data_IF_104261596007
#
_entry.id   IF_104261596007
#
_cell.length_a   1.000
_cell.length_b   1.000
_cell.length_c   1.000
_cell.angle_alpha   90.00
_cell.angle_beta   90.00
_cell.angle_gamma   90.00
#
_symmetry.space_group_name_H-M   'P 1'
#
loop_
_entity.id
_entity.type
_entity.pdbx_description
1 polymer ?
#
# COMPACT_ATOMS: atom_id res chain seq x y z
N UNK A 1 -7.95 51.63 66.73
CA UNK A 1 -6.43 51.76 66.27
C UNK A 1 -6.06 51.78 67.98
N UNK A 2 -5.63 50.69 68.18
CA UNK A 2 -4.95 50.44 69.75
C UNK A 2 -3.85 49.19 69.76
N UNK A 3 -2.70 50.00 70.19
CA UNK A 3 -1.62 49.32 71.40
C UNK A 3 -0.58 48.45 70.08
N UNK A 4 0.22 48.84 70.28
CA UNK A 4 1.80 48.41 71.08
C UNK A 4 2.36 46.98 71.41
N UNK A 5 3.28 46.65 71.87
CA UNK A 5 4.35 47.72 72.22
C UNK A 5 5.95 46.78 71.50
N UNK A 6 7.22 47.68 71.33
CA UNK A 6 8.69 47.50 71.62
C UNK A 6 8.99 46.02 72.64
N UNK A 7 10.24 46.06 72.36
CA UNK A 7 11.05 45.55 73.18
C UNK A 7 12.61 45.33 72.42
N UNK A 8 13.74 46.22 72.57
CA UNK A 8 14.90 46.76 72.24
C UNK A 8 15.56 46.01 73.34
N UNK A 9 17.31 45.91 73.31
CA UNK A 9 18.20 46.13 72.42
C UNK A 9 19.56 45.00 73.12
N UNK A 10 20.31 44.46 72.59
CA UNK A 10 21.80 44.06 73.16
C UNK A 10 22.52 42.89 73.49
N UNK A 11 23.27 42.13 72.39
CA UNK A 11 24.56 41.78 72.91
C UNK A 11 24.67 40.19 72.90
N UNK A 12 25.23 39.10 72.19
CA UNK A 12 27.27 39.16 72.20
C UNK A 12 27.46 38.63 71.41
N UNK A 13 28.56 38.32 70.43
CA UNK A 13 29.70 37.59 70.98
C UNK A 13 29.94 36.39 71.10
N UNK A 14 30.64 35.06 70.61
CA UNK A 14 31.96 35.47 70.02
C UNK A 14 31.97 33.40 69.82
N UNK A 15 32.95 33.37 69.00
CA UNK A 15 33.81 32.18 68.42
C UNK A 15 34.57 31.04 68.91
N UNK A 16 34.20 29.75 69.66
CA UNK A 16 35.10 29.43 69.69
C UNK A 16 35.32 27.71 69.54
N UNK A 17 36.32 26.84 68.24
CA UNK A 17 36.48 25.99 68.24
C UNK A 17 36.48 24.42 69.33
N UNK A 18 36.18 23.57 68.78
CA UNK A 18 36.95 22.37 69.30
C UNK A 18 36.16 20.67 69.03
N UNK A 19 37.16 20.01 67.60
CA UNK A 19 36.94 18.53 67.44
C UNK A 19 35.84 17.62 67.94
N UNK A 20 35.58 17.25 67.25
CA UNK A 20 35.94 15.41 67.14
C UNK A 20 35.06 14.25 66.06
N UNK A 21 35.71 13.65 65.58
CA UNK A 21 35.16 12.94 64.52
C UNK A 21 33.86 11.43 64.89
N UNK A 22 33.05 11.37 64.88
CA UNK A 22 32.95 10.16 64.19
C UNK A 22 31.44 9.72 63.16
N UNK A 23 31.52 9.08 61.99
CA UNK A 23 30.72 8.53 61.01
C UNK A 23 29.38 7.96 61.32
N UNK A 24 28.33 7.84 61.18
CA UNK A 24 27.49 6.85 60.69
C UNK A 24 26.41 7.82 60.10
N UNK A 25 26.14 7.29 58.69
CA UNK A 25 24.86 6.76 58.49
C UNK A 25 23.40 7.37 58.78
N UNK A 26 23.01 8.17 57.76
CA UNK A 26 21.16 8.50 57.88
C UNK A 26 20.57 9.72 56.96
N UNK A 27 20.73 9.30 55.55
CA UNK A 27 20.09 10.16 54.96
C UNK A 27 18.52 10.23 55.39
N UNK A 28 18.20 11.26 56.06
CA UNK A 28 16.88 11.92 55.83
C UNK A 28 16.84 12.96 54.80
N UNK A 29 15.97 13.01 53.83
CA UNK A 29 15.74 14.17 53.19
C UNK A 29 14.09 13.85 52.86
N UNK A 30 13.17 14.79 52.53
CA UNK A 30 11.95 14.68 52.94
C UNK A 30 11.41 14.92 51.26
N UNK A 31 10.67 13.81 50.40
CA UNK A 31 9.73 14.33 49.50
C UNK A 31 8.39 14.72 50.34
N UNK A 32 7.56 15.61 49.35
CA UNK A 32 7.21 15.39 47.80
C UNK A 32 7.20 16.28 46.91
N UNK A 33 6.78 16.00 45.68
CA UNK A 33 5.63 16.02 44.65
C UNK A 33 6.31 15.58 43.49
N UNK A 34 5.22 14.31 43.25
CA UNK A 34 5.09 14.49 41.37
C UNK A 34 5.53 12.65 41.11
N UNK A 35 5.50 12.15 41.73
CA UNK A 35 5.21 10.69 40.74
C UNK A 35 4.40 10.94 39.33
N UNK A 36 5.23 10.32 38.22
CA UNK A 36 4.64 9.47 37.16
C UNK A 36 5.25 8.99 36.12
N UNK A 37 5.45 7.84 36.16
CA UNK A 37 5.81 7.19 35.21
C UNK A 37 6.05 7.38 33.41
N UNK A 38 7.77 7.17 33.23
CA UNK A 38 7.84 6.48 31.76
C UNK A 38 8.93 5.40 31.97
N UNK A 39 8.33 4.01 32.66
CA UNK A 39 8.74 2.97 32.33
C UNK A 39 9.13 3.04 31.04
N UNK A 40 10.54 2.75 30.73
CA UNK A 40 11.41 1.93 29.41
C UNK A 40 10.71 1.08 29.02
N UNK A 41 9.43 0.75 28.15
CA UNK A 41 9.33 -0.39 27.76
C UNK A 41 10.68 -0.86 26.94
N UNK A 42 11.35 -1.92 27.64
CA UNK A 42 12.12 -3.02 26.76
C UNK A 42 12.27 -3.21 24.82
N UNK A 43 12.97 -3.10 24.86
CA UNK A 43 14.17 -3.80 23.85
C UNK A 43 12.93 -3.78 22.49
N UNK A 44 11.98 -3.35 21.86
CA UNK A 44 12.04 -3.89 20.27
C UNK A 44 12.86 -2.94 19.70
N UNK A 45 13.64 -3.57 18.42
CA UNK A 45 14.65 -2.78 17.43
C UNK A 45 13.73 -1.68 16.36
N UNK A 46 12.65 -1.19 17.04
CA UNK A 46 11.61 -0.29 16.59
C UNK A 46 12.51 1.42 17.04
N UNK A 47 12.92 1.76 16.12
CA UNK A 47 13.43 3.43 16.15
C UNK A 47 12.49 4.41 16.96
N UNK A 48 12.93 5.55 17.02
CA UNK A 48 11.91 6.56 18.09
C UNK A 48 10.44 6.61 17.33
N UNK A 49 9.34 6.28 18.18
CA UNK A 49 8.27 6.17 18.13
C UNK A 49 7.27 8.13 18.34
N UNK A 50 6.40 8.54 17.58
CA UNK A 50 5.50 9.34 17.39
C UNK A 50 4.30 9.42 17.66
N UNK A 51 3.26 10.18 17.98
CA UNK A 51 1.84 9.70 17.34
C UNK A 51 1.00 11.11 16.80
N UNK A 52 0.66 10.62 15.86
CA UNK A 52 -0.25 11.63 15.06
C UNK A 52 -1.68 11.41 15.09
N UNK A 53 -2.83 12.42 14.92
CA UNK A 53 -4.25 11.96 14.99
C UNK A 53 -4.63 12.31 13.47
N UNK A 54 -5.20 11.29 12.98
CA UNK A 54 -5.65 11.58 11.74
C UNK A 54 -7.65 11.60 11.55
N UNK A 55 -8.15 12.40 11.27
CA UNK A 55 -9.27 12.64 10.93
C UNK A 55 -10.12 11.71 9.45
N UNK A 56 -10.53 11.04 10.17
CA UNK A 56 -10.95 9.85 9.13
C UNK A 56 -12.09 9.86 9.06
N UNK A 57 -12.97 10.66 8.70
CA UNK A 57 -14.66 11.10 8.57
C UNK A 57 -15.26 10.81 7.10
N UNK A 58 -13.85 9.91 6.26
CA UNK A 58 -14.38 9.63 4.80
C UNK A 58 -14.86 7.91 5.00
N UNK A 59 -14.10 7.63 6.24
CA UNK A 59 -14.77 6.03 6.91
C UNK A 59 -15.89 6.29 7.93
N UNK A 60 -15.49 6.97 8.94
CA UNK A 60 -16.08 6.52 10.15
C UNK A 60 -17.01 8.21 10.18
N UNK A 61 -18.05 9.02 9.99
CA UNK A 61 -18.10 10.60 10.14
C UNK A 61 -17.81 10.42 11.94
N UNK A 62 -18.71 9.85 12.71
CA UNK A 62 -19.13 9.52 14.20
C UNK A 62 -17.78 9.69 14.81
N UNK A 63 -16.32 9.87 14.34
CA UNK A 63 -15.51 9.23 14.79
C UNK A 63 -14.60 10.71 14.08
N UNK A 64 -14.29 11.64 15.22
CA UNK A 64 -13.38 12.99 15.16
C UNK A 64 -11.98 12.59 14.38
N UNK A 65 -11.75 12.24 15.20
CA UNK A 65 -9.83 11.37 14.79
C UNK A 65 -9.58 10.26 15.51
N UNK A 66 -8.86 9.47 14.52
CA UNK A 66 -7.97 8.21 15.44
C UNK A 66 -6.45 8.80 15.69
N UNK A 67 -6.22 8.59 17.05
CA UNK A 67 -4.47 8.35 17.56
C UNK A 67 -3.65 7.36 16.61
N UNK A 68 -3.13 7.73 16.43
CA UNK A 68 -1.61 6.21 15.71
C UNK A 68 -0.60 6.75 16.26
N UNK A 69 0.39 5.96 17.22
CA UNK A 69 1.71 5.92 17.16
C UNK A 69 2.36 5.06 16.05
N UNK A 70 3.09 6.02 15.43
CA UNK A 70 4.07 5.28 14.22
C UNK A 70 5.49 6.06 14.50
N UNK A 71 6.48 5.28 13.35
CA UNK A 71 7.63 5.74 13.50
C UNK A 71 7.76 6.88 12.39
N UNK A 72 9.32 7.23 12.46
CA UNK A 72 9.84 8.28 11.44
C UNK A 72 9.55 7.43 9.90
N UNK A 73 9.78 6.42 10.04
CA UNK A 73 9.81 5.88 8.50
C UNK A 73 8.94 5.65 8.25
N UNK A 74 7.58 5.42 8.86
CA UNK A 74 6.46 5.06 8.73
C UNK A 74 5.24 6.17 7.58
N UNK A 75 5.22 5.57 6.32
CA UNK A 75 4.78 5.85 5.19
C UNK A 75 2.83 6.29 5.01
N UNK A 76 2.92 7.09 4.53
CA UNK A 76 1.36 7.34 4.41
C UNK A 76 0.43 6.42 3.65
N UNK A 77 0.97 5.54 3.37
CA UNK A 77 0.36 4.48 2.80
C UNK A 77 0.33 3.00 3.42
N UNK A 78 1.58 3.46 4.51
CA UNK A 78 1.08 2.19 5.86
C UNK A 78 -0.02 3.30 6.85
N UNK A 79 0.30 4.25 7.07
CA UNK A 79 -1.06 4.80 7.65
C UNK A 79 -2.14 4.26 7.06
N UNK A 80 -2.04 4.39 5.79
CA UNK A 80 -3.62 4.43 4.85
C UNK A 80 -4.39 2.74 5.52
N UNK A 81 -2.85 2.04 5.05
CA UNK A 81 -3.45 0.16 5.63
C UNK A 81 -4.03 -0.04 7.13
N UNK A 82 -3.46 0.80 7.72
CA UNK A 82 -3.62 0.48 9.04
C UNK A 82 -5.08 1.22 9.97
N UNK A 83 -4.99 2.64 9.08
CA UNK A 83 -6.58 3.22 9.20
C UNK A 83 -7.64 1.99 8.77
N UNK A 84 -7.68 1.47 7.85
CA UNK A 84 -8.34 0.43 7.14
C UNK A 84 -8.90 -0.79 7.92
N UNK A 85 -7.59 -1.11 8.54
CA UNK A 85 -7.66 -2.45 9.64
C UNK A 85 -8.10 -1.79 10.51
N UNK A 86 -7.92 -1.02 11.14
CA UNK A 86 -8.24 -0.39 12.53
C UNK A 86 -9.93 -0.73 12.56
N UNK A 87 -10.60 -0.06 11.15
CA UNK A 87 -12.16 0.31 10.69
C UNK A 87 -12.31 -0.80 10.57
N UNK A 88 -11.84 -2.24 10.19
CA UNK A 88 -12.49 -3.51 9.48
C UNK A 88 -13.01 -3.17 7.97
N UNK A 89 -12.12 -2.16 6.90
CA UNK A 89 -12.37 -2.01 6.18
C UNK A 89 -11.19 -2.52 5.15
N UNK A 90 -10.42 -3.22 5.80
CA UNK A 90 -9.51 -4.23 4.32
C UNK A 90 -9.79 -4.51 3.75
N UNK A 91 -10.96 -5.08 3.34
CA UNK A 91 -11.93 -5.40 1.71
C UNK A 91 -12.03 -4.05 1.08
N UNK A 92 -11.22 -3.04 1.01
CA UNK A 92 -11.78 -1.74 0.21
C UNK A 92 -10.18 -1.49 -0.33
N UNK A 93 -10.33 -1.26 -1.62
CA UNK A 93 -8.76 -0.67 -2.33
C UNK A 93 -7.85 0.57 -2.19
N UNK A 94 -6.96 0.04 -1.06
CA UNK A 94 -5.85 0.95 -0.66
C UNK A 94 -5.93 2.52 -1.31
N UNK A 95 -5.70 2.17 -2.75
CA UNK A 95 -5.11 2.95 -3.57
C UNK A 95 -5.98 4.36 -3.65
N UNK A 96 -7.45 4.29 -3.38
CA UNK A 96 -8.51 5.20 -3.44
C UNK A 96 -8.36 5.79 -2.43
N UNK A 97 -7.55 6.07 -1.00
CA UNK A 97 -7.25 6.68 -0.20
C UNK A 97 -6.10 8.06 -0.12
N UNK A 98 -5.74 8.58 0.30
CA UNK A 98 -4.68 9.39 0.74
C UNK A 98 -4.88 10.38 2.11
N UNK A 99 -3.28 10.62 2.35
CA UNK A 99 -3.60 11.14 3.38
C UNK A 99 -3.47 12.94 2.68
N UNK A 100 -4.04 13.93 3.07
CA UNK A 100 -3.82 15.51 3.07
C UNK A 100 -3.10 15.77 4.96
N UNK A 101 -2.52 16.77 3.95
CA UNK A 101 -1.97 17.91 5.71
C UNK A 101 -2.60 19.30 5.23
N UNK A 102 -3.31 19.85 6.41
CA UNK A 102 -3.78 21.41 6.52
C UNK A 102 -2.38 21.79 6.89
N UNK A 103 -1.70 23.05 5.75
CA UNK A 103 -0.70 23.50 6.08
C UNK A 103 -1.24 25.09 5.76
N UNK A 104 -1.00 26.34 7.15
CA UNK A 104 -1.16 27.58 7.10
C UNK A 104 -0.21 28.61 6.59
N UNK A 105 -0.81 29.04 5.67
CA UNK A 105 0.29 30.20 4.93
C UNK A 105 0.32 31.73 5.53
N UNK A 106 1.06 31.73 6.34
CA UNK A 106 1.45 32.88 7.70
C UNK A 106 0.74 34.27 7.28
N UNK A 107 1.58 34.90 6.30
CA UNK A 107 1.67 36.03 5.43
C UNK A 107 0.28 36.26 4.96
N UNK A 108 -0.58 35.35 4.44
CA UNK A 108 -1.66 35.55 3.73
C UNK A 108 -2.95 35.08 4.53
N UNK A 109 -3.06 34.43 5.96
CA UNK A 109 -3.76 33.79 6.96
C UNK A 109 -4.74 32.20 6.18
N UNK A 110 -4.30 31.96 5.30
CA UNK A 110 -5.11 31.37 4.00
C UNK A 110 -4.49 29.75 4.63
N UNK A 111 -5.63 28.99 4.90
CA UNK A 111 -5.19 27.60 5.44
C UNK A 111 -5.75 26.78 4.21
N UNK A 112 -4.54 25.50 3.92
CA UNK A 112 -4.63 24.90 2.38
C UNK A 112 -4.77 23.35 2.77
N UNK A 113 -5.54 22.73 2.12
CA UNK A 113 -4.85 21.39 2.25
C UNK A 113 -4.01 20.38 1.26
N UNK A 114 -2.82 20.17 1.57
CA UNK A 114 -1.96 19.69 0.82
C UNK A 114 -2.08 17.86 0.76
N UNK A 115 -2.51 17.46 -0.65
CA UNK A 115 -2.30 16.10 -0.75
C UNK A 115 -0.83 15.64 -0.66
N UNK A 116 -0.87 14.57 0.46
CA UNK A 116 0.42 13.72 0.41
C UNK A 116 0.38 12.95 -0.55
N UNK A 117 2.17 12.10 -0.93
CA UNK A 117 2.43 11.09 -1.61
C UNK A 117 2.22 9.67 -0.57
N UNK A 118 2.32 8.85 -1.46
CA UNK A 118 2.10 7.33 -0.82
C UNK A 118 3.59 7.33 0.20
N UNK A 119 4.96 7.98 -0.25
CA UNK A 119 5.69 7.52 0.43
C UNK A 119 6.06 8.78 1.00
N UNK A 120 5.01 9.95 1.47
CA UNK A 120 5.81 10.37 2.81
C UNK A 120 5.58 10.02 3.65
N UNK A 121 6.40 10.65 4.27
CA UNK A 121 6.82 10.27 6.17
C UNK A 121 6.09 11.55 7.28
N UNK A 122 5.04 10.96 7.39
CA UNK A 122 4.08 11.87 8.50
C UNK A 122 4.25 12.34 9.63
N UNK A 123 5.09 11.68 10.58
CA UNK A 123 6.06 12.02 11.18
C UNK A 123 7.25 13.22 11.22
N UNK A 124 7.88 12.74 10.14
CA UNK A 124 8.81 14.35 9.45
C UNK A 124 8.12 15.17 9.18
N UNK A 125 6.88 15.14 8.76
CA UNK A 125 6.30 16.62 8.27
C UNK A 125 5.80 17.30 9.28
N UNK A 126 5.03 16.27 10.54
CA UNK A 126 4.88 16.77 11.65
C UNK A 126 5.88 17.45 12.53
N UNK A 127 6.90 16.99 12.62
CA UNK A 127 8.47 17.28 13.88
C UNK A 127 9.08 18.77 12.90
N UNK A 128 8.63 19.09 11.76
CA UNK A 128 8.65 20.32 10.81
C UNK A 128 7.82 21.59 11.53
N UNK A 129 6.98 21.18 11.96
CA UNK A 129 5.33 22.39 12.18
C UNK A 129 5.72 22.69 13.29
N UNK A 130 5.44 24.20 13.52
CA UNK A 130 5.09 24.73 15.00
C UNK A 130 4.31 23.49 16.09
N UNK A 131 4.72 23.15 17.53
CA UNK A 131 3.95 21.68 18.00
C UNK A 131 2.77 22.13 17.97
N UNK A 132 1.92 21.09 17.35
CA UNK A 132 0.10 21.43 17.88
C UNK A 132 -0.69 21.95 16.26
N UNK A 133 0.08 21.83 15.05
CA UNK A 133 -0.65 22.52 14.07
C UNK A 133 -0.73 21.41 12.99
N UNK A 134 -0.74 20.22 12.66
CA UNK A 134 -0.35 19.07 12.01
C UNK A 134 -1.62 18.87 12.38
N UNK A 135 -2.45 18.92 11.21
CA UNK A 135 -3.93 18.36 11.09
C UNK A 135 -3.87 17.22 10.04
N UNK A 136 -3.83 15.90 9.95
CA UNK A 136 -3.63 15.11 8.56
C UNK A 136 -5.03 14.76 8.78
N UNK A 137 -5.61 14.47 7.33
CA UNK A 137 -7.09 13.87 7.25
C UNK A 137 -6.86 13.21 6.29
N UNK A 138 -7.40 11.95 6.63
CA UNK A 138 -7.93 10.69 5.36
C UNK A 138 -8.30 11.43 4.44
N UNK A 139 -8.15 11.32 2.55
CA UNK A 139 -9.09 11.57 1.60
C UNK A 139 -9.52 10.64 0.97
N UNK A 140 -10.37 10.49 -0.23
CA UNK A 140 -10.72 9.61 -1.34
C UNK A 140 -10.49 10.00 -2.01
N UNK A 141 -9.97 9.39 -3.29
CA UNK A 141 -9.99 8.99 -4.53
C UNK A 141 -10.90 9.18 -5.56
N UNK A 142 -11.12 9.49 -6.51
CA UNK A 142 -12.35 8.77 -7.50
C UNK A 142 -11.50 7.61 -8.36
N UNK A 143 -12.93 6.55 -7.95
CA UNK A 143 -12.65 5.12 -8.53
C UNK A 143 -13.93 4.83 -9.53
N UNK A 144 -13.78 3.13 -9.85
CA UNK A 144 -14.47 3.08 -10.76
C UNK A 144 -15.11 1.47 -10.28
N UNK A 145 -16.32 1.04 -10.81
CA UNK A 145 -16.68 -0.39 -9.72
C UNK A 145 -16.56 -0.83 -11.09
N UNK A 146 -15.87 -2.27 -10.99
CA UNK A 146 -15.87 -3.27 -11.78
C UNK A 146 -16.33 -4.72 -11.14
N UNK A 147 -17.14 -5.57 -12.19
CA UNK A 147 -17.81 -6.84 -11.68
C UNK A 147 -17.27 -7.65 -12.37
N UNK A 148 -16.50 -8.61 -10.89
CA UNK A 148 -15.78 -10.00 -10.83
C UNK A 148 -16.61 -10.93 -10.79
N UNK A 149 -16.72 -11.65 -11.78
CA UNK A 149 -17.41 -13.15 -11.70
C UNK A 149 -16.49 -14.37 -10.84
N UNK A 150 -16.67 -14.95 -9.58
CA UNK A 150 -15.68 -14.81 -8.71
C UNK A 150 -16.53 -16.63 -8.26
N UNK A 151 -17.09 -17.28 -9.12
CA UNK A 151 -17.51 -18.47 -8.38
C UNK A 151 -16.26 -19.53 -7.90
N UNK A 152 -15.31 -19.53 -8.72
CA UNK A 152 -14.16 -20.40 -8.23
C UNK A 152 -13.54 -19.77 -6.47
N UNK A 153 -14.06 -18.83 -5.97
CA UNK A 153 -13.93 -18.20 -4.61
C UNK A 153 -14.86 -18.74 -3.48
N UNK A 154 -16.17 -18.56 -4.13
CA UNK A 154 -17.29 -19.05 -3.73
C UNK A 154 -18.31 -19.44 -4.65
N UNK A 155 -18.65 -20.39 -4.35
CA UNK A 155 -19.88 -21.05 -5.27
C UNK A 155 -20.85 -20.49 -5.75
N UNK A 156 -21.32 -19.45 -4.81
CA UNK A 156 -22.94 -19.07 -4.03
C UNK A 156 -22.99 -17.55 -4.92
N UNK A 157 -21.86 -17.21 -4.99
CA UNK A 157 -21.24 -15.92 -5.37
C UNK A 157 -22.01 -15.99 -6.96
N UNK A 158 -22.45 -15.01 -7.38
CA UNK A 158 -22.71 -14.54 -8.75
C UNK A 158 -21.32 -13.52 -9.20
N UNK A 159 -21.31 -12.79 -8.77
CA UNK A 159 -20.17 -11.63 -9.09
C UNK A 159 -19.94 -11.07 -7.78
N UNK A 160 -19.06 -10.30 -7.96
CA UNK A 160 -18.61 -9.05 -6.51
C UNK A 160 -18.09 -7.97 -7.49
N UNK A 161 -19.13 -7.01 -6.89
CA UNK A 161 -18.51 -5.64 -7.24
C UNK A 161 -17.62 -5.06 -6.70
N UNK A 162 -16.43 -4.37 -6.85
CA UNK A 162 -15.35 -4.01 -6.16
C UNK A 162 -15.05 -2.60 -7.01
N UNK A 163 -15.27 -1.43 -5.89
CA UNK A 163 -14.64 0.22 -6.05
C UNK A 163 -13.24 0.20 -6.24
N UNK A 164 -12.45 0.34 -6.94
CA UNK A 164 -11.14 0.27 -7.08
C UNK A 164 -10.58 1.70 -7.77
N UNK A 165 -9.34 1.49 -7.38
CA UNK A 165 -8.59 2.81 -8.44
C UNK A 165 -8.31 2.12 -9.77
N UNK A 166 -8.08 3.33 -10.40
CA UNK A 166 -7.63 3.55 -11.74
C UNK A 166 -6.30 3.06 -12.32
N UNK A 167 -5.68 3.22 -10.64
CA UNK A 167 -4.16 2.21 -10.90
C UNK A 167 -3.95 0.92 -10.24
N UNK A 168 -5.17 0.37 -10.01
CA UNK A 168 -5.24 -1.14 -9.09
C UNK A 168 -4.95 -2.35 -9.92
N UNK A 169 -3.90 -3.04 -10.08
CA UNK A 169 -3.62 -4.10 -11.15
C UNK A 169 -4.48 -5.05 -10.70
N UNK A 170 -4.31 -6.48 -11.77
CA UNK A 170 -5.13 -7.30 -11.41
C UNK A 170 -4.83 -8.48 -10.10
N UNK A 171 -3.24 -8.37 -9.85
CA UNK A 171 -3.27 -8.85 -8.77
C UNK A 171 -3.74 -8.54 -7.42
N UNK A 172 -3.78 -6.89 -7.60
CA UNK A 172 -4.86 -6.26 -6.04
C UNK A 172 -6.29 -6.59 -6.39
N UNK A 173 -6.28 -6.75 -7.46
CA UNK A 173 -7.78 -6.67 -7.51
C UNK A 173 -7.62 -8.55 -7.07
N UNK A 174 -7.35 -9.43 -7.06
CA UNK A 174 -7.41 -10.57 -6.73
C UNK A 174 -7.06 -10.86 -5.12
N UNK A 175 -6.53 -10.37 -4.68
CA UNK A 175 -5.96 -9.80 -3.31
C UNK A 175 -7.25 -9.13 -2.71
N UNK A 176 -8.12 -8.28 -3.18
CA UNK A 176 -9.24 -7.60 -2.74
C UNK A 176 -10.16 -8.84 -2.49
N UNK A 177 -10.51 -9.61 -3.91
CA UNK A 177 -11.59 -10.64 -3.66
C UNK A 177 -10.88 -11.57 -2.18
N UNK A 178 -9.52 -12.43 -2.45
CA UNK A 178 -9.28 -13.11 -1.33
C UNK A 178 -9.65 -12.39 -0.17
N UNK A 179 -9.11 -10.67 0.17
CA UNK A 179 -9.60 -10.29 1.64
C UNK A 179 -11.29 -10.53 1.66
N UNK A 180 -12.21 -10.49 0.72
CA UNK A 180 -13.41 -10.13 1.18
C UNK A 180 -14.08 -11.73 1.38
N UNK A 181 -13.50 -13.00 1.20
CA UNK A 181 -13.76 -13.86 1.55
C UNK A 181 -12.89 -14.54 2.43
N UNK A 182 -11.91 -13.80 3.15
CA UNK A 182 -11.07 -13.98 4.16
C UNK A 182 -10.12 -15.36 4.40
N UNK A 183 -9.50 -15.47 3.02
CA UNK A 183 -8.74 -16.09 2.19
C UNK A 183 -7.79 -16.28 2.53
N UNK A 184 -6.86 -17.05 2.65
CA UNK A 184 -5.08 -16.99 3.17
C UNK A 184 -4.49 -17.70 1.58
N UNK A 185 -5.45 -18.33 0.90
CA UNK A 185 -4.64 -18.22 -0.48
C UNK A 185 -3.93 -17.33 -0.96
N UNK A 186 -2.86 -17.71 -1.96
CA UNK A 186 -1.66 -16.50 -2.72
C UNK A 186 -2.43 -16.06 -3.84
N UNK A 187 -2.13 -14.87 -4.64
CA UNK A 187 -2.97 -14.03 -5.41
C UNK A 187 -2.10 -14.86 -7.18
N UNK A 188 -1.03 -15.47 -6.62
CA UNK A 188 -0.31 -16.20 -8.22
C UNK A 188 -1.11 -17.98 -8.29
N UNK A 189 -2.02 -17.95 -7.52
CA UNK A 189 -3.72 -19.09 -7.47
C UNK A 189 -4.12 -18.96 -8.21
N UNK A 190 -4.19 -17.31 -8.65
CA UNK A 190 -5.56 -17.43 -9.71
C UNK A 190 -4.91 -16.44 -10.34
N UNK A 191 -6.04 -16.28 -11.50
CA UNK A 191 -5.76 -15.65 -12.68
C UNK A 191 -6.93 -14.89 -13.21
N UNK A 192 -6.64 -13.52 -13.57
CA UNK A 192 -7.96 -12.43 -14.31
C UNK A 192 -8.12 -12.54 -15.87
N UNK A 193 -9.49 -12.93 -16.14
CA UNK A 193 -9.71 -13.12 -17.47
C UNK A 193 -10.38 -11.99 -17.86
N UNK A 194 -10.18 -11.03 -19.00
CA UNK A 194 -11.64 -10.77 -19.38
C UNK A 194 -12.20 -11.43 -20.53
N UNK A 195 -13.41 -12.10 -20.35
CA UNK A 195 -14.06 -12.57 -21.50
C UNK A 195 -15.28 -11.73 -22.05
N UNK A 196 -15.44 -12.16 -23.53
CA UNK A 196 -16.44 -11.37 -24.91
C UNK A 196 -17.50 -12.44 -25.21
N UNK A 197 -18.34 -12.95 -24.53
CA UNK A 197 -19.08 -14.38 -25.31
C UNK A 197 -19.56 -14.22 -26.82
N UNK A 198 -19.59 -13.01 -27.18
CA UNK A 198 -20.37 -12.76 -28.77
C UNK A 198 -19.30 -12.80 -29.18
N UNK A 199 -17.92 -12.83 -29.44
CA UNK A 199 -16.76 -13.09 -29.72
C UNK A 199 -16.14 -14.57 -29.96
N UNK A 200 -16.63 -15.34 -28.74
CA UNK A 200 -16.10 -16.26 -28.35
C UNK A 200 -14.70 -16.23 -27.80
N UNK A 201 -14.17 -15.07 -27.50
CA UNK A 201 -13.15 -14.69 -26.92
C UNK A 201 -12.57 -14.39 -25.69
N UNK A 202 -11.72 -15.15 -24.86
CA UNK A 202 -11.07 -15.03 -23.57
C UNK A 202 -9.77 -14.67 -23.51
N UNK A 203 -9.69 -13.64 -22.89
CA UNK A 203 -8.12 -13.57 -22.56
C UNK A 203 -7.40 -13.35 -21.62
N UNK A 204 -6.60 -14.09 -21.07
CA UNK A 204 -5.88 -13.74 -19.85
C UNK A 204 -4.92 -12.29 -19.35
N UNK A 205 -5.07 -11.75 -18.24
CA UNK A 205 -5.03 -10.50 -17.89
C UNK A 205 -3.44 -10.50 -17.42
N UNK A 206 -2.69 -10.05 -17.65
CA UNK A 206 -1.16 -9.65 -16.87
C UNK A 206 -1.45 -9.06 -15.62
N UNK A 207 -0.52 -9.80 -14.95
CA UNK A 207 -0.82 -9.43 -13.45
C UNK A 207 -0.34 -7.72 -12.89
N UNK A 208 0.02 -7.22 -13.93
CA UNK A 208 0.28 -5.53 -13.55
C UNK A 208 -0.94 -4.97 -14.54
N UNK A 209 -1.99 -5.72 -15.63
CA UNK A 209 -2.63 -5.29 -16.17
C UNK A 209 -3.56 -4.22 -15.11
N UNK A 210 -4.38 -2.88 -15.72
CA UNK A 210 -5.20 -2.44 -14.88
C UNK A 210 -7.00 -2.65 -15.27
N UNK A 211 -7.56 -3.73 -14.27
CA UNK A 211 -8.95 -4.05 -14.86
C UNK A 211 -9.81 -2.77 -15.11
N UNK A 212 -9.71 -1.48 -14.34
CA UNK A 212 -10.36 -0.35 -14.44
C UNK A 212 -10.21 0.26 -15.63
N UNK A 213 -9.34 0.67 -16.35
CA UNK A 213 -8.79 0.88 -17.66
C UNK A 213 -9.11 -0.38 -18.97
N UNK A 214 -8.69 -1.40 -18.59
CA UNK A 214 -9.42 -2.72 -19.29
C UNK A 214 -10.94 -2.40 -19.76
N UNK A 215 -11.73 -2.42 -18.48
CA UNK A 215 -12.95 -2.14 -18.43
C UNK A 215 -13.42 -0.85 -19.65
N UNK A 216 -12.47 -0.07 -19.23
CA UNK A 216 -13.03 1.29 -20.12
C UNK A 216 -12.66 1.46 -21.91
N UNK A 217 -12.04 0.18 -21.91
CA UNK A 217 -11.74 -0.42 -23.43
C UNK A 217 -12.92 -0.99 -24.14
N UNK A 218 -13.54 -1.52 -23.03
CA UNK A 218 -15.00 -2.63 -24.14
C UNK A 218 -15.64 -1.30 -24.66
N UNK A 219 -15.91 -2.11 -25.94
CA UNK A 219 -16.87 -1.50 -26.85
C UNK A 219 -18.62 -1.34 -26.40
N UNK A 220 -19.54 -0.21 -26.08
CA UNK A 220 -20.49 -0.09 -25.44
C UNK A 220 -20.89 -1.57 -26.13
N UNK A 221 -21.11 -1.92 -27.26
CA UNK A 221 -21.79 -2.74 -27.98
C UNK A 221 -21.37 -4.66 -28.06
N UNK A 222 -19.98 -4.58 -27.17
CA UNK A 222 -19.65 -6.10 -26.19
C UNK A 222 -20.09 -6.17 -25.40
N UNK A 223 -20.35 -7.13 -24.73
CA UNK A 223 -20.78 -7.62 -23.37
C UNK A 223 -19.60 -8.60 -22.78
N UNK A 224 -18.91 -7.69 -22.10
CA UNK A 224 -17.27 -8.34 -21.51
C UNK A 224 -17.26 -8.38 -19.94
N UNK A 225 -16.55 -9.01 -19.80
CA UNK A 225 -16.86 -9.05 -18.19
C UNK A 225 -15.32 -10.05 -17.68
N UNK A 226 -15.47 -9.44 -16.48
CA UNK A 226 -13.98 -10.09 -16.09
C UNK A 226 -14.40 -11.49 -14.65
N UNK A 227 -13.63 -12.69 -15.05
CA UNK A 227 -13.54 -13.91 -14.56
C UNK A 227 -12.48 -14.33 -14.06
N UNK A 228 -12.83 -14.90 -12.72
CA UNK A 228 -11.64 -15.29 -11.97
C UNK A 228 -11.15 -16.90 -11.88
N UNK A 229 -10.45 -17.20 -12.31
CA UNK A 229 -9.93 -18.51 -12.49
C UNK A 229 -8.94 -19.10 -11.76
N UNK A 230 -8.39 -19.91 -11.12
CA UNK A 230 -7.55 -20.89 -10.47
C UNK A 230 -6.18 -21.44 -11.19
N UNK A 231 -5.50 -21.43 -11.13
CA UNK A 231 -4.24 -21.74 -12.09
C UNK A 231 -3.86 -23.24 -11.56
N UNK A 232 -4.23 -24.26 -12.16
CA UNK A 232 -3.77 -25.39 -11.41
C UNK A 232 -2.51 -26.21 -11.42
N UNK A 233 -1.14 -25.70 -12.16
CA UNK A 233 -0.07 -25.66 -12.40
C UNK A 233 0.39 -25.16 -11.11
N UNK A 234 0.04 -24.13 -10.35
CA UNK A 234 0.76 -23.69 -8.90
C UNK A 234 1.06 -24.49 -7.81
N UNK A 235 -0.18 -25.39 -8.15
CA UNK A 235 0.22 -26.57 -6.84
C UNK A 235 1.13 -27.82 -7.12
N UNK A 236 1.25 -27.32 -8.12
CA UNK A 236 2.15 -28.90 -8.70
C UNK A 236 3.55 -28.77 -8.27
N UNK A 237 4.32 -29.68 -7.25
CA UNK A 237 5.43 -29.52 -6.89
C UNK A 237 6.51 -29.58 -8.47
N UNK A 238 7.37 -29.05 -8.19
CA UNK A 238 8.83 -28.66 -9.30
C UNK A 238 8.98 -30.03 -10.34
N UNK A 239 8.87 -31.04 -9.62
CA UNK A 239 9.21 -32.29 -10.46
C UNK A 239 7.78 -32.82 -11.30
N UNK A 240 6.84 -32.16 -11.30
CA UNK A 240 5.76 -33.04 -12.31
C UNK A 240 5.76 -31.73 -13.22
N UNK A 241 5.74 -30.37 -12.89
CA UNK A 241 5.96 -29.49 -13.93
C UNK A 241 6.88 -29.62 -15.30
N UNK A 242 7.51 -30.08 -15.34
CA UNK A 242 8.78 -31.17 -16.31
C UNK A 242 8.30 -32.18 -17.05
N UNK A 243 7.10 -32.92 -16.45
CA UNK A 243 6.65 -34.06 -16.96
C UNK A 243 5.34 -33.26 -18.29
N UNK A 244 4.77 -32.40 -17.72
CA UNK A 244 3.35 -31.78 -18.75
C UNK A 244 4.26 -31.44 -20.10
N UNK A 245 5.66 -30.85 -20.17
CA UNK A 245 6.21 -30.11 -21.21
C UNK A 245 7.07 -31.02 -22.15
N UNK A 246 6.99 -32.39 -21.65
CA UNK A 246 7.42 -33.62 -22.27
C UNK A 246 7.03 -34.29 -23.35
N UNK A 247 5.00 -34.19 -23.33
CA UNK A 247 4.60 -35.18 -23.80
C UNK A 247 3.32 -34.53 -24.89
N UNK A 248 4.15 -33.29 -25.00
CA UNK A 248 3.86 -32.55 -26.55
C UNK A 248 4.89 -32.93 -27.89
N UNK A 249 6.18 -34.02 -27.30
CA UNK A 249 6.99 -34.00 -28.35
C UNK A 249 6.85 -35.04 -29.45
N UNK A 250 6.78 -35.14 -30.42
CA UNK A 250 6.84 -36.37 -30.69
C UNK A 250 7.83 -37.74 -30.49
N UNK A 251 7.74 -38.95 -30.25
CA UNK A 251 8.76 -39.47 -29.92
C UNK A 251 9.62 -39.92 -30.92
N UNK A 252 10.84 -39.24 -30.51
CA UNK A 252 12.27 -39.75 -32.09
C UNK A 252 12.23 -41.09 -31.82
N UNK A 253 12.15 -41.76 -33.22
CA UNK A 253 12.62 -43.35 -33.10
C UNK A 253 13.69 -43.63 -33.04
N UNK A 254 13.34 -44.61 -31.85
CA UNK A 254 15.02 -45.18 -31.28
C UNK A 254 15.57 -46.34 -32.55
N UNK A 255 16.37 -45.52 -33.45
CA UNK A 255 16.89 -46.58 -34.64
C UNK A 255 17.99 -47.83 -33.28
N UNK A 256 17.42 -49.20 -33.61
CA UNK A 256 17.87 -50.08 -32.93
C UNK A 256 19.44 -49.76 -33.80
N UNK A 257 20.45 -49.65 -33.36
CA UNK A 257 21.65 -50.74 -33.86
C UNK A 257 23.10 -50.12 -32.73
N UNK A 258 23.23 -51.52 -31.93
CA UNK A 258 24.22 -51.36 -30.98
C UNK A 258 25.31 -52.24 -31.73
N UNK A 259 26.26 -51.81 -32.86
CA UNK A 259 27.10 -52.24 -32.91
C UNK A 259 28.48 -51.28 -32.47
N UNK A 260 29.43 -51.72 -31.29
CA UNK A 260 30.69 -51.54 -31.52
C UNK A 260 31.47 -50.94 -32.16
N UNK A 261 32.46 -50.01 -32.20
CA UNK A 261 33.93 -50.00 -33.04
C UNK A 261 34.64 -49.10 -32.97
N UNK A 262 35.73 -49.29 -32.59
CA UNK A 262 36.87 -48.35 -31.99
C UNK A 262 37.09 -47.67 -32.82
N UNK A 263 37.71 -46.36 -32.44
CA UNK A 263 38.94 -46.29 -33.28
C UNK A 263 39.11 -44.54 -32.86
N UNK A 264 41.09 -44.13 -32.69
CA UNK A 264 41.27 -42.86 -31.70
C UNK A 264 40.88 -41.91 -32.74
N UNK A 265 41.71 -40.51 -32.51
CA UNK A 265 42.76 -39.37 -32.84
C UNK A 265 42.01 -38.25 -33.82
N UNK A 266 42.58 -37.43 -33.42
CA UNK A 266 43.51 -36.02 -34.34
C UNK A 266 42.21 -35.37 -34.82
N UNK A 267 42.28 -34.30 -34.48
CA UNK A 267 42.53 -32.69 -35.02
C UNK A 267 42.59 -32.41 -36.51
N UNK A 268 41.21 -31.56 -37.28
CA UNK A 268 42.13 -30.82 -37.95
C UNK A 268 40.67 -29.56 -38.04
N UNK A 269 41.24 -28.69 -38.37
CA UNK A 269 40.34 -27.08 -39.00
C UNK A 269 40.31 -27.01 -40.24
N UNK A 270 38.38 -26.61 -40.77
CA UNK A 270 38.78 -25.84 -41.53
C UNK A 270 37.19 -25.32 -41.39
N UNK A 271 37.02 -23.93 -41.32
CA UNK A 271 37.32 -22.57 -42.07
C UNK A 271 36.52 -22.46 -43.74
N UNK A 272 35.92 -21.72 -43.31
CA UNK A 272 34.72 -20.92 -44.69
C UNK A 272 33.44 -21.61 -44.78
N UNK A 273 32.40 -21.17 -45.39
CA UNK A 273 32.62 -19.30 -45.96
C UNK A 273 30.98 -18.74 -45.80
N UNK A 274 31.11 -17.53 -45.64
CA UNK A 274 30.24 -16.73 -46.58
C UNK A 274 28.87 -16.76 -46.64
N UNK A 275 27.92 -15.95 -46.83
CA UNK A 275 27.52 -14.63 -46.39
C UNK A 275 26.03 -14.16 -46.56
N UNK A 276 24.91 -13.09 -46.56
CA UNK A 276 24.04 -13.10 -46.33
C UNK A 276 23.40 -12.73 -47.50
N UNK A 277 21.63 -12.57 -47.15
CA UNK A 277 20.91 -11.75 -47.94
C UNK A 277 19.81 -10.65 -47.15
N UNK A 278 20.26 -9.77 -47.26
CA UNK A 278 19.99 -8.10 -46.62
C UNK A 278 18.87 -7.62 -47.83
N UNK A 279 17.68 -6.78 -47.41
CA UNK A 279 16.96 -5.76 -48.33
C UNK A 279 15.30 -6.00 -48.27
N UNK A 280 14.68 -5.62 -48.26
CA UNK A 280 14.84 -3.61 -48.17
C UNK A 280 13.87 -3.31 -47.12
N UNK A 281 14.04 -2.41 -46.75
CA UNK A 281 13.02 -0.92 -45.84
C UNK A 281 12.70 0.08 -46.75
N UNK A 282 11.17 0.47 -46.91
CA UNK A 282 11.37 1.23 -47.62
C UNK A 282 9.90 2.08 -46.44
N UNK A 283 10.39 3.87 -46.42
CA UNK A 283 9.86 4.60 -45.58
C UNK A 283 9.17 5.42 -46.31
N UNK A 284 8.00 5.69 -46.06
CA UNK A 284 6.56 6.61 -46.43
C UNK A 284 6.31 7.84 -45.35
N UNK A 285 6.34 8.80 -45.92
CA UNK A 285 6.07 9.93 -45.17
C UNK A 285 4.81 10.34 -44.18
N UNK A 286 5.13 11.21 -43.92
CA UNK A 286 4.28 12.50 -42.49
C UNK A 286 3.33 12.63 -43.64
N UNK A 287 2.02 13.38 -42.96
CA UNK A 287 1.13 14.58 -42.89
C UNK A 287 0.35 14.53 -41.62
N UNK A 288 0.95 15.90 -41.22
CA UNK A 288 0.19 16.72 -40.11
C UNK A 288 -1.09 17.08 -40.50
N UNK A 289 -2.22 17.13 -39.64
CA UNK A 289 -3.34 17.40 -39.43
C UNK A 289 -3.75 17.94 -38.34
N UNK A 290 -3.52 19.18 -38.01
CA UNK A 290 -4.26 19.53 -36.80
C UNK A 290 -5.67 20.25 -36.75
N UNK A 291 -6.59 19.56 -36.07
CA UNK A 291 -7.76 20.33 -36.26
C UNK A 291 -8.23 21.03 -34.59
N UNK A 292 -9.18 21.69 -34.05
CA UNK A 292 -8.81 22.26 -33.08
C UNK A 292 -10.84 22.29 -32.56
N UNK A 293 -11.27 22.47 -31.54
CA UNK A 293 -13.01 22.75 -30.96
C UNK A 293 -13.24 21.78 -30.04
N UNK A 294 -13.55 21.66 -29.15
CA UNK A 294 -14.21 23.07 -28.63
C UNK A 294 -14.91 22.33 -27.02
N UNK A 295 -14.61 22.80 -25.90
CA UNK A 295 -14.94 22.69 -24.67
C UNK A 295 -16.26 22.44 -24.29
N UNK A 296 -16.10 21.15 -23.94
CA UNK A 296 -18.02 20.73 -23.18
C UNK A 296 -17.62 20.09 -21.75
N UNK A 297 -18.68 21.17 -20.94
CA UNK A 297 -19.11 20.63 -20.05
C UNK A 297 -19.27 19.73 -18.95
N UNK A 298 -18.50 19.87 -18.01
CA UNK A 298 -18.37 19.01 -16.60
C UNK A 298 -20.06 18.69 -16.11
N UNK A 299 -19.76 17.03 -16.71
CA UNK A 299 -20.78 16.29 -15.93
C UNK A 299 -20.65 16.03 -14.57
N UNK A 300 -21.48 16.33 -13.78
CA UNK A 300 -21.68 16.06 -12.22
C UNK A 300 -21.20 14.42 -11.69
N UNK A 301 -20.37 13.73 -11.75
CA UNK A 301 -20.16 12.52 -11.77
C UNK A 301 -20.69 12.01 -10.65
N UNK A 302 -21.36 10.79 -9.99
CA UNK A 302 -21.90 10.56 -8.78
C UNK A 302 -20.97 10.22 -7.52
N UNK A 303 -21.03 10.77 -6.60
CA UNK A 303 -20.27 10.50 -5.20
C UNK A 303 -20.50 9.43 -4.88
N UNK A 304 -19.88 9.25 -4.06
CA UNK A 304 -19.31 7.81 -2.94
C UNK A 304 -20.65 7.53 -2.04
N UNK A 305 -21.52 9.05 -1.52
CA UNK A 305 -22.84 8.65 -0.80
C UNK A 305 -23.68 8.09 -1.56
N UNK A 306 -23.88 8.06 -3.25
CA UNK A 306 -24.82 7.49 -3.90
C UNK A 306 -25.30 5.86 -3.83
N UNK A 307 -23.57 5.44 -3.67
CA UNK A 307 -23.65 4.07 -3.33
C UNK A 307 -23.75 3.06 -1.87
N UNK A 308 -23.75 3.86 -0.86
CA UNK A 308 -24.51 3.23 0.07
C UNK A 308 -25.29 2.50 0.20
N UNK A 309 -26.35 2.55 -0.48
CA UNK A 309 -27.60 1.87 -0.26
C UNK A 309 -27.34 0.40 -1.08
N UNK A 310 -26.36 0.00 -1.80
CA UNK A 310 -26.35 -1.51 -2.03
C UNK A 310 -25.77 -2.57 -1.50
N UNK A 311 -25.23 -2.01 -0.40
CA UNK A 311 -24.41 -2.82 0.56
C UNK A 311 -25.17 -3.81 1.73
N UNK A 312 -26.60 -3.98 1.50
CA UNK A 312 -27.37 -5.05 2.47
C UNK A 312 -28.02 -6.26 1.45
N UNK A 313 -27.12 -7.03 0.91
CA UNK A 313 -27.91 -8.17 0.88
C UNK A 313 -27.21 -9.20 1.13
#
# INVERSE_FOLDING_TARGET
>A
MMKHVQLSPYRSRADTVSLTSTTSYGSLSPEPLGSRSSSYSSLNESGPTTTIKVYAKCLRPDIEYKTLSITYQTTCGEVVSTLLGKYKMKHRDPKLFYLSMEVTVRKAGIRTHLALDTEAKPAVLQSCHPRGDSKFSLQTKRGGLVKVYDSVLNTNSQYKSLLISAQTTVDEVISLLLTCYNSKERVEQFSLYEVCPEKEQQRKLHPDDRPLQVQQMWLPSTQCHFLVRRNPEYNMPLSRRKMLWIHDLPPIPQSRTSQQLHYRSQISKSQSSLLPTKKNISEEKDVNKRREQPSAKLTNSPSYADYENYFYI
#
